data_IF_791612236361
#
_entry.id   IF_791612236361
#
_cell.length_a   1.000
_cell.length_b   1.000
_cell.length_c   1.000
_cell.angle_alpha   90.00
_cell.angle_beta   90.00
_cell.angle_gamma   90.00
#
_symmetry.space_group_name_H-M   'P 1'
#
loop_
_entity.id
_entity.type
_entity.pdbx_description
1 polymer ?
#
# COMPACT_ATOMS: atom_id res chain seq x y z
N UNK A 1 -0.73 54.18 -10.48
CA UNK A 1 -0.56 52.93 -9.25
C UNK A 1 -1.58 52.19 -9.76
N UNK A 2 -1.62 50.79 -10.24
CA UNK A 2 -2.56 49.72 -10.00
C UNK A 2 -1.92 48.92 -9.32
N UNK A 3 -2.98 48.68 -8.42
CA UNK A 3 -3.03 47.15 -7.07
C UNK A 3 -2.25 46.11 -7.61
N UNK A 4 -1.22 45.69 -6.27
CA UNK A 4 -1.48 44.73 -6.24
C UNK A 4 -2.30 43.35 -5.72
N UNK A 5 -2.71 42.87 -6.41
CA UNK A 5 -3.77 41.78 -5.81
C UNK A 5 -2.60 40.46 -5.57
N UNK A 6 -2.44 40.52 -4.39
CA UNK A 6 -1.61 38.71 -3.92
C UNK A 6 -2.64 37.71 -3.84
N UNK A 7 -2.40 36.69 -4.82
CA UNK A 7 -2.75 35.75 -4.90
C UNK A 7 -2.32 34.50 -3.81
N UNK A 8 -2.83 34.74 -2.33
CA UNK A 8 -2.21 34.04 -1.38
C UNK A 8 -2.65 32.30 -1.70
N UNK A 9 -1.70 31.34 -2.26
CA UNK A 9 -1.67 30.07 -2.71
C UNK A 9 -1.86 29.56 -1.01
N UNK A 10 -3.21 28.75 -0.64
CA UNK A 10 -3.09 27.97 0.34
C UNK A 10 -2.27 26.62 0.34
N UNK A 11 -1.39 26.57 0.74
CA UNK A 11 -0.40 25.58 0.67
C UNK A 11 -1.43 24.21 1.47
N UNK A 12 -1.93 23.57 0.66
CA UNK A 12 -2.89 22.31 1.02
C UNK A 12 -1.11 21.18 1.32
N UNK A 13 -1.13 20.92 2.65
CA UNK A 13 0.17 20.24 2.97
C UNK A 13 0.22 18.74 1.95
N UNK A 14 1.40 18.23 1.05
CA UNK A 14 1.65 17.52 0.00
C UNK A 14 1.23 16.37 0.97
N UNK A 15 0.68 15.22 0.70
CA UNK A 15 0.43 13.72 1.27
C UNK A 15 1.73 13.01 1.83
N UNK A 16 2.63 13.48 0.48
CA UNK A 16 4.14 12.64 1.06
C UNK A 16 4.43 12.88 2.11
N UNK A 17 4.69 14.25 1.94
CA UNK A 17 5.16 15.22 3.17
C UNK A 17 4.40 14.40 4.41
N UNK A 18 3.14 14.19 4.38
CA UNK A 18 2.53 14.21 5.50
C UNK A 18 3.28 12.92 5.92
N UNK A 19 3.20 11.77 5.23
CA UNK A 19 3.35 10.51 5.34
C UNK A 19 4.92 10.18 5.79
N UNK A 20 6.02 11.20 5.63
CA UNK A 20 7.09 11.46 5.87
C UNK A 20 7.46 11.25 7.58
N UNK A 21 6.20 12.22 7.70
CA UNK A 21 6.53 12.90 9.35
C UNK A 21 5.58 12.02 9.79
N UNK A 22 4.85 11.24 9.39
CA UNK A 22 3.83 10.16 9.93
C UNK A 22 4.89 9.08 10.83
N UNK A 23 5.82 8.86 9.70
CA UNK A 23 6.95 7.64 9.66
C UNK A 23 8.24 8.03 11.01
N UNK A 24 8.05 9.32 10.86
CA UNK A 24 9.41 9.65 11.67
C UNK A 24 8.69 9.60 13.07
N UNK A 25 7.50 10.18 13.51
CA UNK A 25 6.64 10.15 14.78
C UNK A 25 6.62 8.80 15.27
N UNK A 26 6.37 7.60 14.53
CA UNK A 26 6.07 6.00 14.77
C UNK A 26 7.55 5.56 15.10
N UNK A 27 8.30 5.95 14.45
CA UNK A 27 10.08 5.07 15.07
C UNK A 27 10.48 6.29 15.99
N UNK A 28 10.25 7.63 16.20
CA UNK A 28 10.71 8.14 17.10
C UNK A 28 9.59 7.33 18.57
N UNK A 29 8.72 7.26 18.60
CA UNK A 29 7.51 6.87 19.21
C UNK A 29 7.99 5.28 19.81
N UNK A 30 8.68 4.31 18.98
CA UNK A 30 8.74 3.24 19.22
C UNK A 30 10.38 3.12 19.94
N UNK A 31 10.92 3.56 19.43
CA UNK A 31 12.23 4.04 19.94
C UNK A 31 12.38 4.25 21.62
N UNK A 32 11.70 5.58 21.50
CA UNK A 32 11.36 6.27 23.15
C UNK A 32 11.00 5.02 24.06
N UNK A 33 10.04 3.87 23.61
CA UNK A 33 9.23 3.18 24.44
C UNK A 33 10.31 1.95 24.48
N UNK A 34 11.07 1.57 23.37
CA UNK A 34 11.86 0.64 23.44
C UNK A 34 13.54 0.78 24.34
N UNK A 35 13.57 2.00 24.60
CA UNK A 35 14.67 1.99 24.53
C UNK A 35 16.03 1.76 23.90
N UNK A 36 15.75 2.10 22.45
CA UNK A 36 16.30 0.93 21.93
C UNK A 36 16.51 2.06 20.21
N UNK A 37 17.30 2.61 19.83
CA UNK A 37 18.07 3.52 18.66
C UNK A 37 17.13 2.94 17.58
N UNK A 38 16.10 2.50 16.62
CA UNK A 38 15.28 2.41 16.17
C UNK A 38 16.50 2.98 14.70
N UNK A 39 17.14 2.64 13.52
CA UNK A 39 17.19 3.28 12.06
C UNK A 39 15.68 3.70 11.44
N UNK A 40 15.81 4.95 10.91
CA UNK A 40 14.53 5.26 10.00
C UNK A 40 14.72 4.48 9.01
N UNK A 41 13.86 4.30 8.38
CA UNK A 41 13.19 3.28 7.37
C UNK A 41 13.18 4.28 5.72
N UNK A 42 14.03 3.36 4.80
CA UNK A 42 13.79 4.26 3.49
C UNK A 42 12.23 4.11 3.08
N UNK A 43 11.51 5.62 2.90
CA UNK A 43 10.54 5.70 2.65
C UNK A 43 10.14 5.92 0.63
N UNK A 44 9.27 5.01 0.09
CA UNK A 44 9.54 5.08 -1.27
C UNK A 44 7.75 5.35 -1.82
N UNK A 45 7.95 5.70 -2.88
CA UNK A 45 6.19 6.32 -3.52
C UNK A 45 6.05 5.03 -4.73
N UNK A 46 5.36 4.14 -5.28
CA UNK A 46 4.87 4.03 -6.84
C UNK A 46 3.45 3.86 -6.92
N UNK A 47 3.10 3.88 -8.21
CA UNK A 47 1.94 4.43 -8.64
C UNK A 47 0.92 3.24 -9.45
N UNK A 48 1.76 2.18 -9.18
CA UNK A 48 1.13 0.35 -9.50
C UNK A 48 1.03 -0.43 -8.43
N UNK A 49 0.13 -1.49 -8.91
CA UNK A 49 -0.41 -2.45 -7.94
C UNK A 49 -1.75 -2.01 -7.38
N UNK A 50 -2.18 -2.48 -6.40
CA UNK A 50 -3.52 -2.76 -5.50
C UNK A 50 -3.06 -2.67 -3.65
N UNK A 51 -1.83 -2.76 -3.21
CA UNK A 51 -1.66 -2.84 -2.00
C UNK A 51 -1.31 -0.78 -1.65
N UNK A 52 -1.72 -0.78 -0.33
CA UNK A 52 -1.99 0.81 -0.11
C UNK A 52 -0.05 0.94 0.44
N UNK A 53 0.25 -0.32 1.08
CA UNK A 53 1.67 0.12 1.42
C UNK A 53 2.28 -1.51 1.34
N UNK A 54 3.66 -1.54 1.73
CA UNK A 54 4.83 -2.88 1.89
C UNK A 54 5.61 -2.58 2.41
N UNK A 55 5.88 -2.91 3.61
CA UNK A 55 7.21 -3.15 4.44
C UNK A 55 8.45 -4.31 3.67
N UNK A 56 9.34 -3.73 3.35
CA UNK A 56 10.79 -4.71 2.96
C UNK A 56 11.60 -4.65 4.26
N UNK A 57 10.69 -5.53 4.84
CA UNK A 57 11.84 -5.94 6.51
C UNK A 57 13.69 -5.83 6.09
N UNK A 58 13.83 -6.49 5.36
CA UNK A 58 15.13 -6.81 5.19
C UNK A 58 16.24 -5.21 4.78
N UNK A 59 15.40 -5.22 3.58
CA UNK A 59 15.60 -3.38 3.04
C UNK A 59 15.58 -2.32 4.37
N UNK A 60 15.05 -2.31 5.47
CA UNK A 60 14.24 -1.29 6.48
C UNK A 60 13.78 -0.29 5.63
N UNK A 61 12.84 -0.78 4.55
CA UNK A 61 12.04 0.42 3.54
C UNK A 61 10.43 -0.47 3.59
N UNK A 62 9.77 0.64 3.72
CA UNK A 62 8.18 1.13 3.25
C UNK A 62 8.03 1.52 2.15
N UNK A 63 7.18 1.18 1.16
CA UNK A 63 6.59 1.50 -0.33
C UNK A 63 5.20 1.54 -0.27
N UNK A 64 4.56 3.03 0.06
CA UNK A 64 3.52 3.62 -0.10
C UNK A 64 2.86 3.58 -1.68
N UNK A 65 1.74 3.38 -2.13
CA UNK A 65 0.72 3.58 -3.21
C UNK A 65 0.45 5.05 -3.15
N UNK A 66 1.23 5.71 -4.38
CA UNK A 66 0.99 7.25 -4.40
C UNK A 66 -0.46 7.81 -4.57
N UNK A 67 -1.12 7.01 -5.66
CA UNK A 67 -2.39 7.44 -6.02
C UNK A 67 -3.52 7.19 -4.96
N UNK A 68 -3.24 5.82 -4.04
CA UNK A 68 -3.98 5.92 -3.27
C UNK A 68 -4.20 6.73 -2.12
N UNK A 69 -3.11 7.19 -1.76
CA UNK A 69 -2.69 8.45 -0.79
C UNK A 69 -3.08 9.17 -0.79
N UNK A 70 -3.02 10.35 -1.73
CA UNK A 70 -3.83 11.26 -2.63
C UNK A 70 -5.13 11.55 -2.48
N UNK A 71 -6.14 9.94 -2.24
CA UNK A 71 -7.40 9.99 -2.40
C UNK A 71 -7.68 9.54 -0.94
N UNK A 72 -6.68 9.25 -0.09
CA UNK A 72 -7.18 8.45 1.21
C UNK A 72 -6.19 8.77 2.16
N UNK A 73 -5.91 9.87 2.22
CA UNK A 73 -4.32 10.16 3.13
C UNK A 73 -4.87 10.30 4.35
N UNK A 74 -5.54 10.56 5.02
CA UNK A 74 -6.62 10.14 6.57
C UNK A 74 -6.49 8.54 6.75
N UNK A 75 -6.51 7.87 6.11
CA UNK A 75 -6.25 6.12 6.18
C UNK A 75 -5.09 5.85 6.22
N UNK A 76 -4.13 6.39 5.28
CA UNK A 76 -2.99 6.10 5.31
C UNK A 76 -2.14 7.09 6.97
N UNK A 77 -2.85 7.70 7.00
CA UNK A 77 -1.47 8.51 8.81
C UNK A 77 -2.17 7.89 9.67
N UNK A 78 -3.51 7.25 9.46
CA UNK A 78 -4.13 6.28 10.75
C UNK A 78 -4.08 4.75 11.26
N UNK A 79 -3.65 4.45 9.60
CA UNK A 79 -4.07 2.83 9.46
C UNK A 79 -2.41 2.14 9.02
N UNK A 80 -2.46 2.92 7.44
CA UNK A 80 -0.92 1.94 6.86
C UNK A 80 -0.60 2.78 7.20
N UNK A 81 0.67 3.48 7.26
CA UNK A 81 1.83 3.79 7.64
C UNK A 81 1.53 3.58 9.39
N UNK A 82 1.03 2.87 10.38
CA UNK A 82 1.47 2.72 11.89
C UNK A 82 1.75 1.22 11.21
N UNK A 83 0.63 0.34 10.40
CA UNK A 83 0.99 -0.87 10.17
C UNK A 83 2.01 -1.35 9.35
N UNK A 84 2.25 -0.92 8.01
CA UNK A 84 3.77 -1.06 7.74
C UNK A 84 5.09 -0.55 8.59
N UNK A 85 5.02 0.69 9.75
CA UNK A 85 5.93 0.96 10.17
C UNK A 85 5.99 -0.17 11.36
N UNK A 86 5.00 -0.83 12.10
CA UNK A 86 4.98 -1.78 12.71
C UNK A 86 5.94 -2.80 12.53
N UNK A 87 5.49 -3.62 11.30
CA UNK A 87 6.59 -4.77 10.94
C UNK A 87 8.04 -4.34 10.65
N UNK A 88 8.41 -3.22 10.53
CA UNK A 88 9.59 -3.33 10.10
C UNK A 88 10.28 -3.12 12.02
N UNK A 89 9.44 -2.09 12.84
CA UNK A 89 9.85 -2.11 14.33
C UNK A 89 9.75 -3.26 14.83
N UNK A 90 9.00 -4.16 14.42
CA UNK A 90 9.00 -5.73 15.26
C UNK A 90 10.19 -7.13 14.52
N UNK A 91 10.43 -6.27 13.37
CA UNK A 91 11.59 -6.74 12.48
C UNK A 91 13.10 -6.59 13.23
N UNK A 92 13.22 -5.26 13.91
CA UNK A 92 14.26 -4.73 13.51
C UNK A 92 14.71 -5.19 15.55
N UNK A 93 13.69 -5.31 16.44
CA UNK A 93 13.73 -5.65 17.75
C UNK A 93 13.96 -7.24 18.01
N UNK A 94 12.57 -7.86 17.46
CA UNK A 94 12.57 -9.55 16.84
C UNK A 94 13.33 -10.28 15.93
N UNK A 95 13.60 -9.91 15.17
CA UNK A 95 13.92 -10.59 13.88
C UNK A 95 12.72 -11.43 13.07
N UNK A 96 12.97 -12.70 12.94
CA UNK A 96 11.41 -13.44 12.48
C UNK A 96 11.13 -13.64 13.20
N UNK A 97 9.45 -13.31 13.21
CA UNK A 97 8.34 -13.63 14.44
C UNK A 97 7.06 -13.56 13.22
N UNK A 98 6.26 -14.28 13.68
CA UNK A 98 4.97 -14.13 13.23
C UNK A 98 4.36 -13.11 12.54
N UNK A 99 4.07 -12.47 11.17
CA UNK A 99 3.45 -11.63 10.78
C UNK A 99 1.97 -11.35 11.71
N UNK A 100 1.24 -9.78 11.87
CA UNK A 100 1.08 -9.67 12.56
C UNK A 100 0.71 -10.49 14.14
N UNK A 101 1.80 -10.87 14.80
CA UNK A 101 1.49 -11.93 15.78
C UNK A 101 1.62 -10.75 17.27
N UNK A 102 1.98 -11.75 18.76
CA UNK A 102 1.98 -10.93 19.76
C UNK A 102 3.04 -9.89 19.22
N UNK A 103 3.58 -9.93 18.98
CA UNK A 103 5.00 -8.63 19.02
C UNK A 103 4.53 -7.48 18.03
N UNK A 104 4.08 -7.29 17.04
CA UNK A 104 3.11 -6.82 15.86
C UNK A 104 1.97 -5.60 16.46
N UNK A 105 1.17 -6.76 17.35
CA UNK A 105 -0.03 -6.19 18.07
C UNK A 105 0.46 -5.39 19.46
N UNK A 106 1.72 -6.11 20.10
CA UNK A 106 2.04 -4.78 21.28
C UNK A 106 2.67 -3.86 20.23
N UNK A 107 3.31 -3.44 19.66
CA UNK A 107 3.66 -2.23 18.81
C UNK A 107 2.69 -1.72 18.40
N UNK A 108 1.70 -2.05 17.86
CA UNK A 108 0.17 -1.13 17.14
C UNK A 108 -0.57 -1.00 18.51
N UNK A 109 -0.65 -1.76 19.56
CA UNK A 109 -1.71 -1.15 20.50
C UNK A 109 -0.98 -0.19 21.80
N UNK A 110 0.01 -0.53 22.21
CA UNK A 110 0.49 -0.30 23.43
C UNK A 110 1.90 0.88 23.10
N UNK A 111 2.80 0.62 21.36
CA UNK A 111 3.34 1.72 21.15
C UNK A 111 2.74 2.66 20.57
N UNK A 112 1.71 2.17 19.06
CA UNK A 112 1.21 2.96 18.44
C UNK A 112 -0.12 3.67 18.65
N UNK A 113 -0.89 3.07 19.52
CA UNK A 113 -2.44 3.37 20.10
C UNK A 113 -3.44 3.24 18.98
N UNK A 114 -2.91 2.35 18.11
CA UNK A 114 -3.79 2.22 16.89
C UNK A 114 -4.42 0.82 17.03
N UNK A 115 -5.61 0.26 16.80
CA UNK A 115 -6.41 -0.94 16.50
C UNK A 115 -5.68 -1.90 15.76
N UNK A 116 -5.38 -3.03 15.90
CA UNK A 116 -4.18 -4.18 15.72
C UNK A 116 -5.45 -4.80 14.26
N UNK A 117 -5.87 -4.25 13.36
CA UNK A 117 -6.59 -4.55 12.00
C UNK A 117 -5.59 -4.92 11.16
N UNK A 118 -5.65 -5.89 10.39
CA UNK A 118 -4.85 -6.46 9.39
C UNK A 118 -5.49 -6.36 7.76
N UNK A 119 -6.60 -5.75 8.02
CA UNK A 119 -7.30 -5.40 6.95
C UNK A 119 -7.71 -3.96 6.83
N UNK A 120 -7.57 -3.52 6.03
CA UNK A 120 -7.75 -1.76 5.68
C UNK A 120 -8.97 -1.58 4.47
N UNK A 121 -10.35 -1.15 4.31
CA UNK A 121 -10.80 -1.00 3.20
C UNK A 121 -10.47 0.68 2.55
N UNK A 122 -9.81 0.66 1.62
CA UNK A 122 -9.48 1.98 0.38
C UNK A 122 -10.21 1.44 -0.61
N UNK A 123 -10.69 3.11 -0.99
CA UNK A 123 -11.81 2.89 -2.47
C UNK A 123 -10.48 2.94 -3.41
N UNK A 124 -10.53 1.92 -4.16
CA UNK A 124 -9.66 1.36 -5.12
C UNK A 124 -10.62 1.86 -6.49
N UNK A 125 -11.07 2.24 -6.56
CA UNK A 125 -12.26 2.89 -7.90
C UNK A 125 -11.19 3.68 -8.61
N UNK A 126 -10.74 4.66 -7.56
CA UNK A 126 -9.18 5.61 -7.96
C UNK A 126 -8.28 5.35 -8.99
N UNK A 127 -8.25 4.11 -9.28
CA UNK A 127 -7.21 3.44 -9.68
C UNK A 127 -8.04 2.76 -11.08
N UNK A 128 -7.08 3.68 -11.95
CA UNK A 128 -7.78 2.71 -13.33
C UNK A 128 -6.77 1.45 -13.91
N UNK A 129 -7.90 0.36 -13.74
CA UNK A 129 -6.95 -0.90 -13.56
C UNK A 129 -7.63 -1.23 -14.86
N UNK A 130 -6.45 -1.17 -15.93
CA UNK A 130 -6.05 -1.77 -16.93
C UNK A 130 -6.88 -3.52 -17.02
N UNK A 131 -7.56 -3.38 -17.85
CA UNK A 131 -8.35 -4.95 -18.37
C UNK A 131 -8.24 -5.13 -19.64
N UNK A 132 -7.91 -6.45 -20.12
CA UNK A 132 -7.71 -7.24 -21.27
C UNK A 132 -9.03 -7.87 -21.54
N UNK A 133 -9.55 -7.91 -23.05
CA UNK A 133 -10.91 -8.75 -23.80
C UNK A 133 -10.04 -9.88 -23.99
N UNK A 134 -10.88 -10.75 -23.49
CA UNK A 134 -10.67 -11.98 -24.13
C UNK A 134 -12.25 -12.94 -23.97
N UNK A 135 -12.48 -13.72 -25.15
CA UNK A 135 -12.93 -14.48 -25.26
C UNK A 135 -13.31 -15.91 -24.81
N UNK A 136 -14.50 -16.77 -25.00
CA UNK A 136 -14.68 -18.04 -25.42
C UNK A 136 -16.23 -18.54 -25.73
N UNK A 137 -16.37 -19.54 -25.85
CA UNK A 137 -17.67 -20.01 -26.91
C UNK A 137 -18.82 -19.02 -26.77
N UNK A 138 -19.02 -19.05 -25.16
CA UNK A 138 -20.24 -18.42 -24.51
C UNK A 138 -20.29 -17.00 -23.97
N UNK A 139 -18.96 -16.08 -24.23
CA UNK A 139 -18.91 -14.90 -23.64
C UNK A 139 -17.63 -13.99 -23.67
N UNK A 140 -17.83 -12.74 -23.27
CA UNK A 140 -16.62 -12.19 -23.50
C UNK A 140 -15.83 -11.81 -21.91
N UNK A 141 -14.77 -11.91 -21.56
CA UNK A 141 -14.44 -11.67 -20.46
C UNK A 141 -13.13 -10.79 -20.12
N UNK A 142 -13.46 -9.58 -19.13
CA UNK A 142 -12.15 -8.55 -18.84
C UNK A 142 -11.23 -9.70 -17.89
N UNK A 143 -9.90 -9.72 -18.14
CA UNK A 143 -8.59 -10.31 -17.55
C UNK A 143 -8.10 -9.12 -17.25
N UNK A 144 -7.53 -9.60 -16.20
CA UNK A 144 -6.66 -8.30 -15.52
C UNK A 144 -5.12 -8.43 -16.00
N UNK A 145 -4.66 -7.58 -16.21
CA UNK A 145 -3.14 -7.56 -16.49
C UNK A 145 -2.11 -8.62 -15.91
N UNK A 146 -2.43 -9.18 -14.89
CA UNK A 146 -1.87 -10.50 -14.34
C UNK A 146 -2.25 -11.06 -14.78
N UNK A 147 -3.69 -11.87 -15.41
CA UNK A 147 -3.89 -12.78 -15.97
C UNK A 147 -3.82 -13.12 -17.46
N UNK A 148 -3.53 -11.99 -18.01
CA UNK A 148 -3.13 -11.52 -19.14
C UNK A 148 -1.84 -11.39 -19.78
N UNK A 149 -1.05 -11.34 -18.81
CA UNK A 149 0.59 -11.41 -18.38
C UNK A 149 0.88 -12.80 -18.10
N UNK A 150 0.13 -13.71 -17.39
CA UNK A 150 0.32 -14.91 -17.38
C UNK A 150 0.04 -15.82 -18.61
N UNK A 151 -0.99 -15.69 -19.23
CA UNK A 151 -1.54 -16.38 -21.07
C UNK A 151 -0.18 -16.32 -21.65
N UNK A 152 0.11 -14.48 -22.14
CA UNK A 152 1.60 -14.18 -22.85
C UNK A 152 2.59 -14.82 -22.64
N UNK A 153 2.87 -14.95 -21.43
CA UNK A 153 4.35 -15.69 -20.91
C UNK A 153 3.69 -17.35 -20.94
N UNK A 154 2.67 -18.07 -21.56
CA UNK A 154 2.37 -19.59 -21.63
C UNK A 154 2.67 -20.22 -20.08
N UNK A 155 2.41 -19.51 -18.93
CA UNK A 155 2.69 -19.52 -17.71
C UNK A 155 1.20 -20.36 -17.24
N UNK A 156 0.63 -19.83 -17.85
CA UNK A 156 -1.55 -20.52 -17.27
C UNK A 156 -2.55 -20.39 -18.25
N UNK A 157 -3.15 -21.34 -18.62
CA UNK A 157 -3.93 -21.60 -19.13
C UNK A 157 -5.66 -20.83 -18.77
N UNK A 158 -5.99 -20.36 -18.76
CA UNK A 158 -7.84 -20.00 -18.43
C UNK A 158 -8.65 -20.48 -18.77
N UNK A 159 -9.55 -21.18 -18.27
CA UNK A 159 -10.69 -21.50 -18.97
C UNK A 159 -12.01 -20.64 -18.48
N UNK A 160 -13.28 -20.79 -19.00
CA UNK A 160 -14.68 -20.39 -18.48
C UNK A 160 -15.54 -21.40 -17.62
N UNK A 161 -15.68 -20.43 -17.20
CA UNK A 161 -16.45 -21.61 -15.49
C UNK A 161 -18.06 -22.35 -16.25
N UNK A 162 -18.36 -21.41 -17.41
CA UNK A 162 -19.73 -21.73 -17.91
C UNK A 162 -19.08 -23.03 -19.11
N UNK A 163 -18.77 -22.69 -19.57
CA UNK A 163 -18.78 -23.67 -21.12
C UNK A 163 -17.61 -24.55 -21.30
N UNK A 164 -16.09 -24.28 -20.22
CA UNK A 164 -15.25 -24.95 -19.91
C UNK A 164 -14.01 -24.83 -21.26
N UNK A 165 -14.63 -23.62 -22.07
CA UNK A 165 -13.44 -23.42 -23.21
C UNK A 165 -12.50 -22.77 -22.43
N UNK A 166 -11.34 -22.51 -23.43
CA UNK A 166 -9.82 -21.87 -22.97
C UNK A 166 -10.30 -20.42 -23.66
N UNK A 167 -10.23 -19.81 -22.34
CA UNK A 167 -10.12 -18.14 -23.02
C UNK A 167 -9.05 -17.61 -23.94
N UNK A 168 -9.78 -16.70 -24.70
CA UNK A 168 -8.70 -16.59 -26.05
C UNK A 168 -8.38 -14.89 -25.86
N UNK A 169 -7.45 -14.27 -26.11
CA UNK A 169 -7.80 -12.72 -26.63
C UNK A 169 -9.04 -12.49 -27.85
N UNK A 170 -9.42 -11.60 -27.28
CA UNK A 170 -10.69 -11.29 -28.21
C UNK A 170 -9.75 -9.98 -29.39
N UNK A 171 -10.37 -10.15 -30.80
CA UNK A 171 -10.14 -9.92 -31.75
C UNK A 171 -9.23 -8.49 -31.46
#
# INVERSE_FOLDING_TARGET
>A
MPTMQNALTSSTADPQSAVLLCVDKHIAKASSYFDYPLRKPQVTFRASGTRAGTAFLHQNRVNFHRILLQHNLHTYLSDVVPHEIAHLVVHSLFGRVQPHGREWKLVMQSVFGCRPSVTHTLDLSVLERKTWDYQCACTTHQLTTRRHNAIQQKKRIYRCQRCENILTVSP
#
